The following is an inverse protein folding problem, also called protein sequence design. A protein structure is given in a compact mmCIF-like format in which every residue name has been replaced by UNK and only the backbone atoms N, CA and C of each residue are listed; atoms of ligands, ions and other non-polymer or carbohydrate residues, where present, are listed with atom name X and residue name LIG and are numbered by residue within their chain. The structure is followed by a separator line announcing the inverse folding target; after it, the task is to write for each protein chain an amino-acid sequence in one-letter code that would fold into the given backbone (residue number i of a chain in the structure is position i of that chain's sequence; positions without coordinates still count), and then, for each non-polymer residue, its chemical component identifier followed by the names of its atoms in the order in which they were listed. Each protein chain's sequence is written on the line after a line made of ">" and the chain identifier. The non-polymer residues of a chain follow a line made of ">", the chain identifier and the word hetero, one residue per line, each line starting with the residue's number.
data_IF_078865603435
#
_entry.id   IF_078865603435
#
_cell.length_a   1.000
_cell.length_b   1.000
_cell.length_c   1.000
_cell.angle_alpha   90.00
_cell.angle_beta   90.00
_cell.angle_gamma   90.00
#
_symmetry.space_group_name_H-M   'P 1'
#
loop_
_entity.id
_entity.type
_entity.pdbx_description
1 polymer ?
#
# COMPACT_ATOMS: atom_id res chain seq x y z
N UNK A 1 -7.29 -14.83 13.36
CA UNK A 1 -6.80 -14.19 12.25
C UNK A 1 -6.68 -15.09 11.34
N UNK A 2 -7.67 -15.56 10.03
CA UNK A 2 -7.67 -16.18 9.23
C UNK A 2 -6.70 -16.31 7.88
N UNK A 3 -6.10 -17.49 7.27
CA UNK A 3 -4.81 -17.25 6.65
C UNK A 3 -5.37 -17.15 4.95
N UNK A 4 -5.19 -16.50 4.10
CA UNK A 4 -5.42 -16.01 3.07
C UNK A 4 -4.49 -17.21 1.63
N UNK A 5 -4.77 -17.34 0.96
CA UNK A 5 -4.16 -17.92 -0.30
C UNK A 5 -2.89 -17.10 -0.99
N UNK A 6 -2.00 -18.02 -0.58
CA UNK A 6 -0.34 -17.02 -0.71
C UNK A 6 -0.66 -16.24 -2.42
N UNK A 7 -0.38 -15.27 -2.74
CA UNK A 7 0.34 -15.14 -4.07
C UNK A 7 1.40 -14.48 -4.49
N UNK A 8 1.51 -14.44 -5.66
CA UNK A 8 2.97 -13.75 -5.99
C UNK A 8 2.87 -12.57 -7.09
N UNK A 9 3.56 -12.09 -7.68
CA UNK A 9 3.97 -10.86 -7.81
C UNK A 9 3.03 -10.77 -9.11
N UNK A 10 2.59 -11.49 -10.04
CA UNK A 10 2.31 -11.93 -11.55
C UNK A 10 0.18 -11.72 -10.64
N UNK A 11 0.35 -11.55 -9.48
CA UNK A 11 -1.24 -11.31 -8.97
C UNK A 11 -1.61 -9.86 -9.08
N UNK A 12 -0.57 -9.12 -9.23
CA UNK A 12 -1.09 -7.54 -9.42
C UNK A 12 -1.48 -7.41 -11.03
N UNK A 13 -1.46 -8.53 -11.90
CA UNK A 13 -1.93 -8.30 -12.91
C UNK A 13 -3.39 -9.11 -13.26
N UNK A 14 -3.64 -10.38 -12.48
CA UNK A 14 -4.09 -11.24 -13.38
C UNK A 14 -5.28 -11.24 -12.11
N UNK A 15 -5.20 -10.58 -11.19
CA UNK A 15 -5.97 -10.65 -9.81
C UNK A 15 -7.42 -10.39 -10.19
N UNK A 16 -8.75 -11.13 -9.75
CA UNK A 16 -9.95 -11.12 -9.98
C UNK A 16 -10.80 -10.18 -9.97
N UNK A 17 -10.16 -8.78 -9.20
CA UNK A 17 -10.68 -7.56 -8.82
C UNK A 17 -9.31 -6.34 -8.70
N UNK A 18 -8.60 -5.55 -9.65
CA UNK A 18 -8.09 -4.50 -9.46
C UNK A 18 -8.49 -3.03 -9.40
N UNK A 19 -8.21 -2.38 -8.33
CA UNK A 19 -8.02 -1.28 -8.47
C UNK A 19 -6.86 -0.40 -8.40
N UNK A 20 -6.60 0.72 -9.29
CA UNK A 20 -5.29 1.56 -9.24
C UNK A 20 -5.74 2.64 -9.36
N UNK A 21 -4.80 3.51 -8.59
CA UNK A 21 -4.66 4.87 -8.46
C UNK A 21 -3.43 5.39 -8.97
N UNK A 22 -3.19 6.46 -8.71
CA UNK A 22 -2.16 7.37 -9.20
C UNK A 22 -1.99 8.45 -8.47
N UNK A 23 -0.97 9.21 -8.53
CA UNK A 23 -1.07 10.59 -7.54
C UNK A 23 0.37 10.81 -8.04
N UNK A 24 0.85 12.19 -8.26
CA UNK A 24 2.20 13.22 -8.35
C UNK A 24 2.78 13.59 -6.93
N UNK A 25 3.78 13.35 -6.50
CA UNK A 25 4.44 14.07 -5.31
C UNK A 25 5.29 14.66 -5.68
N UNK A 26 5.50 15.79 -5.16
CA UNK A 26 6.73 16.45 -5.48
C UNK A 26 8.78 16.03 -4.99
N UNK A 27 8.63 15.44 -4.14
CA UNK A 27 9.66 14.62 -3.77
C UNK A 27 9.97 13.68 -4.30
N UNK A 28 11.64 13.24 -4.80
CA UNK A 28 12.21 12.25 -5.67
C UNK A 28 11.92 11.43 -5.20
N UNK A 29 12.04 10.41 -6.11
CA UNK A 29 11.93 8.55 -6.46
C UNK A 29 12.88 8.36 -5.27
N UNK A 30 13.65 8.22 -4.83
CA UNK A 30 14.58 7.91 -3.93
C UNK A 30 13.52 8.58 -1.87
N UNK A 31 13.58 9.27 -2.05
CA UNK A 31 12.69 9.73 -0.97
C UNK A 31 11.58 8.95 -0.87
N UNK A 32 10.37 8.94 -2.16
CA UNK A 32 8.85 8.43 -1.97
C UNK A 32 9.17 6.95 -1.64
N UNK A 33 10.48 6.38 -2.49
CA UNK A 33 10.66 4.70 -1.84
C UNK A 33 10.97 4.60 -0.44
N UNK A 34 11.76 5.61 0.10
CA UNK A 34 12.20 5.33 1.51
C UNK A 34 10.97 5.13 2.00
N UNK A 35 9.80 6.27 1.93
CA UNK A 35 8.90 6.34 3.04
C UNK A 35 8.05 5.00 3.01
N UNK A 36 7.90 4.47 1.92
CA UNK A 36 7.46 3.27 1.38
C UNK A 36 8.15 1.84 1.51
N UNK A 37 9.48 1.64 1.89
CA UNK A 37 9.94 0.34 1.87
C UNK A 37 10.66 0.63 3.41
N UNK A 38 10.91 1.46 3.54
CA UNK A 38 12.15 1.49 4.77
C UNK A 38 11.71 2.21 6.20
N UNK A 39 10.97 2.85 6.12
CA UNK A 39 9.92 3.40 7.59
C UNK A 39 8.17 2.76 7.53
N UNK A 40 8.20 1.61 7.68
CA UNK A 40 6.84 0.93 7.66
C UNK A 40 6.11 1.67 9.28
N UNK A 41 7.24 1.58 10.01
CA UNK A 41 6.02 2.75 11.03
C UNK A 41 5.47 4.27 11.23
N UNK A 42 6.47 4.85 10.20
CA UNK A 42 5.94 6.32 9.86
C UNK A 42 4.24 6.02 8.97
N UNK A 43 3.98 4.88 8.05
CA UNK A 43 3.08 4.37 7.20
C UNK A 43 1.35 5.44 8.07
N UNK A 44 1.74 4.87 9.89
CA UNK A 44 0.72 5.41 10.58
C UNK A 44 0.56 7.18 10.13
N UNK A 45 1.94 7.43 9.88
CA UNK A 45 1.54 9.12 10.27
C UNK A 45 1.81 9.76 8.74
N UNK A 46 1.27 8.93 7.41
CA UNK A 46 0.76 9.62 6.58
C UNK A 46 -0.71 8.70 5.93
N UNK A 47 -0.42 7.17 5.65
CA UNK A 47 -1.77 6.27 5.03
C UNK A 47 -2.84 6.42 5.72
N UNK A 48 -3.92 7.83 5.49
CA UNK A 48 -5.39 7.46 5.71
C UNK A 48 -6.13 6.21 6.22
N UNK A 49 -5.87 5.58 7.75
CA UNK A 49 -6.73 4.51 7.89
C UNK A 49 -6.05 3.30 8.58
N UNK A 50 -4.54 3.67 8.51
CA UNK A 50 -3.54 2.92 9.00
C UNK A 50 -3.07 3.58 10.41
N UNK A 51 -3.30 3.04 11.22
CA UNK A 51 -3.26 3.22 12.63
C UNK A 51 -2.07 2.93 13.02
N UNK A 52 -1.08 1.48 12.67
CA UNK A 52 -0.24 1.22 13.26
C UNK A 52 0.31 0.20 12.14
N UNK A 53 2.14 0.36 12.15
CA UNK A 53 2.48 -0.69 10.85
C UNK A 53 4.04 -1.06 11.76
N UNK A 54 3.77 -2.22 11.69
CA UNK A 54 5.51 -2.66 12.28
C UNK A 54 6.00 -3.63 11.68
N UNK A 55 7.69 -3.48 11.35
CA UNK A 55 8.63 -4.55 10.52
C UNK A 55 7.67 -5.64 11.58
N UNK A 56 8.40 -6.85 10.70
CA UNK A 56 8.37 -8.49 11.00
C UNK A 56 9.22 -9.23 10.23
N UNK A 57 10.10 -9.84 10.86
CA UNK A 57 11.31 -10.77 10.67
C UNK A 57 11.90 -9.91 9.80
N UNK A 58 12.53 -9.16 10.58
CA UNK A 58 13.78 -8.28 10.22
C UNK A 58 13.35 -7.29 8.68
N UNK A 59 12.48 -7.03 8.23
CA UNK A 59 11.51 -6.41 7.51
C UNK A 59 11.49 -7.14 6.31
N UNK A 60 11.58 -8.54 6.51
CA UNK A 60 10.69 -9.55 5.05
C UNK A 60 9.37 -9.51 5.38
N UNK A 61 8.57 -8.76 6.70
CA UNK A 61 7.25 -8.99 6.53
C UNK A 61 6.73 -7.36 7.31
N UNK A 62 5.57 -7.42 7.52
CA UNK A 62 4.99 -6.19 8.64
C UNK A 62 3.51 -6.54 9.31
N UNK A 63 3.04 -6.09 10.34
CA UNK A 63 1.69 -6.55 11.13
C UNK A 63 1.34 -4.94 10.55
N UNK A 64 0.15 -4.10 10.34
CA UNK A 64 -0.58 -3.61 9.67
C UNK A 64 -1.88 -3.34 10.43
N UNK A 65 -2.18 -2.69 11.66
CA UNK A 65 -3.57 -2.58 11.88
C UNK A 65 -4.27 -0.66 11.25
N UNK A 66 -5.48 -1.29 11.05
CA UNK A 66 -6.22 -0.32 10.72
C UNK A 66 -7.42 0.58 11.80
N UNK A 67 -7.63 1.93 10.91
CA UNK A 67 -8.27 2.20 11.93
C UNK A 67 -9.88 1.24 12.19
N UNK A 68 -10.69 0.55 13.30
CA UNK A 68 -11.69 0.25 13.11
C UNK A 68 -11.53 -1.38 13.57
N UNK A 69 -10.09 -2.02 13.33
CA UNK A 69 -9.25 -3.03 13.84
C UNK A 69 -9.06 -4.34 12.71
N UNK A 70 -9.24 -3.76 11.62
CA UNK A 70 -8.95 -4.72 10.97
C UNK A 70 -7.13 -5.27 11.02
N UNK A 71 -6.52 -6.10 10.55
CA UNK A 71 -5.53 -6.37 10.89
C UNK A 71 -4.91 -7.40 9.79
N UNK A 72 -3.85 -6.98 9.69
CA UNK A 72 -3.13 -7.90 8.11
C UNK A 72 -1.59 -8.06 9.08
N UNK A 73 -1.23 -9.18 8.56
CA UNK A 73 -0.15 -10.02 8.43
C UNK A 73 0.38 -9.87 7.33
N UNK A 74 1.76 -9.40 6.76
CA UNK A 74 2.12 -9.10 5.45
C UNK A 74 4.01 -9.99 5.04
N UNK A 75 3.71 -10.22 3.93
CA UNK A 75 4.94 -10.73 3.07
C UNK A 75 5.62 -9.61 2.36
N UNK A 76 6.40 -9.28 2.58
CA UNK A 76 7.04 -8.38 1.30
C UNK A 76 7.79 -9.44 0.07
N UNK A 77 7.27 -8.70 -0.83
CA UNK A 77 7.71 -9.89 -2.32
C UNK A 77 8.55 -9.01 -3.40
N UNK A 78 8.57 -7.47 -2.95
CA UNK A 78 9.78 -6.79 -4.19
C UNK A 78 9.90 -5.78 -3.14
N UNK A 79 11.31 -5.42 -3.51
CA UNK A 79 11.92 -4.13 -2.98
C UNK A 79 12.79 -3.70 -3.62
N UNK A 80 12.46 -3.25 -4.93
CA UNK A 80 13.10 -2.52 -6.06
C UNK A 80 13.16 -0.89 -6.23
N UNK A 81 14.84 -0.72 -5.46
CA UNK A 81 14.69 0.65 -4.88
C UNK A 81 14.57 1.62 -5.87
N UNK A 82 13.75 2.87 -5.72
CA UNK A 82 13.14 3.84 -6.04
C UNK A 82 11.61 3.01 -7.58
N UNK A 83 11.55 1.81 -7.58
CA UNK A 83 10.65 1.24 -8.95
C UNK A 83 9.46 1.05 -7.85
N UNK A 84 9.55 0.26 -7.37
CA UNK A 84 8.93 -0.86 -6.85
C UNK A 84 8.70 -1.06 -5.31
N UNK A 85 7.53 -1.39 -5.07
CA UNK A 85 7.37 -1.84 -3.28
C UNK A 85 6.07 -2.94 -3.26
N UNK A 86 6.35 -4.17 -2.77
CA UNK A 86 5.30 -4.92 -3.10
C UNK A 86 4.93 -5.61 -1.90
N UNK A 87 3.48 -6.13 -1.55
CA UNK A 87 3.45 -6.49 -0.18
C UNK A 87 2.25 -7.72 -0.27
N UNK A 88 1.86 -8.66 -0.11
CA UNK A 88 0.73 -9.78 -0.12
C UNK A 88 0.29 -9.85 1.02
N UNK A 89 -0.74 -9.85 1.58
CA UNK A 89 -1.49 -10.37 3.05
C UNK A 89 -1.36 -11.43 3.00
N UNK A 90 -0.67 -12.33 4.13
CA UNK A 90 -0.86 -13.80 4.79
C UNK A 90 -2.36 -14.26 5.48
N UNK A 91 -2.77 -13.20 6.29
CA UNK A 91 -3.26 -12.97 7.49
C UNK A 91 -4.22 -12.15 7.77
N UNK A 92 -5.60 -12.12 7.76
CA UNK A 92 -6.37 -11.13 8.26
C UNK A 92 -7.76 -11.57 8.94
N UNK A 93 -8.20 -10.84 9.44
CA UNK A 93 -9.16 -10.61 10.34
C UNK A 93 -10.56 -9.99 9.47
N UNK A 94 -10.21 -9.33 8.48
CA UNK A 94 -11.27 -9.00 7.93
C UNK A 94 -11.99 -10.00 6.53
N UNK A 95 -13.26 -10.00 6.56
CA UNK A 95 -14.07 -10.99 6.26
C UNK A 95 -13.97 -11.38 5.15
N UNK A 96 -14.11 -12.58 4.14
CA UNK A 96 -14.66 -12.58 2.76
C UNK A 96 -13.40 -12.85 1.54
N UNK A 97 -12.19 -11.76 2.37
CA UNK A 97 -11.03 -11.96 1.23
C UNK A 97 -10.34 -13.39 1.21
N UNK A 98 -10.04 -14.05 0.09
CA UNK A 98 -9.13 -15.00 -0.04
C UNK A 98 -7.55 -14.86 -0.50
N UNK A 99 -7.86 -13.58 -1.50
CA UNK A 99 -5.95 -13.61 -1.40
C UNK A 99 -6.28 -11.70 -1.84
N UNK A 100 -4.80 -11.20 -1.53
CA UNK A 100 -4.85 -9.29 -1.43
C UNK A 100 -3.16 -9.32 -1.60
N UNK A 101 -3.01 -8.69 -2.73
CA UNK A 101 -1.77 -8.32 -3.03
C UNK A 101 -1.71 -6.43 -3.41
N UNK A 102 -0.90 -5.64 -2.42
CA UNK A 102 -1.11 -4.40 -2.96
C UNK A 102 0.67 -4.06 -3.86
N UNK A 103 0.38 -3.47 -4.88
CA UNK A 103 1.39 -3.45 -5.80
C UNK A 103 1.92 -1.23 -5.93
N UNK A 104 2.77 -1.14 -5.70
CA UNK A 104 3.04 0.51 -5.42
C UNK A 104 4.40 0.63 -6.47
N UNK A 105 4.55 1.47 -7.40
CA UNK A 105 5.35 1.52 -8.59
C UNK A 105 5.55 3.32 -8.86
N UNK A 106 6.74 3.43 -8.61
CA UNK A 106 7.57 4.34 -8.29
C UNK A 106 8.02 4.95 -10.06
N UNK A 107 7.89 6.38 -10.51
CA UNK A 107 8.84 6.60 -11.95
C UNK A 107 8.91 8.19 -11.89
N UNK A 108 9.88 8.89 -11.94
CA UNK A 108 10.42 10.29 -12.47
C UNK A 108 9.25 10.97 -12.63
N UNK A 109 8.97 12.19 -12.13
CA UNK A 109 7.75 12.91 -12.94
C UNK A 109 8.33 14.46 -13.00
N UNK A 110 9.19 14.74 -13.65
CA UNK A 110 9.73 16.25 -13.44
C UNK A 110 11.02 15.52 -12.44
N UNK A 111 10.85 16.81 -11.47
CA UNK A 111 11.83 16.86 -10.58
C UNK A 111 10.83 15.89 -9.33
N UNK A 112 10.16 15.51 -9.56
CA UNK A 112 8.89 14.58 -8.66
C UNK A 112 8.99 12.94 -8.82
N UNK A 113 7.79 12.65 -8.54
CA UNK A 113 7.46 11.24 -8.73
C UNK A 113 6.06 11.07 -8.78
N UNK A 114 6.08 10.25 -10.06
CA UNK A 114 4.34 9.41 -10.19
C UNK A 114 4.23 8.09 -9.19
N UNK A 115 3.26 8.39 -8.21
CA UNK A 115 2.89 7.19 -7.30
C UNK A 115 2.12 6.44 -7.98
N UNK A 116 2.01 5.32 -7.94
CA UNK A 116 0.86 4.62 -8.56
C UNK A 116 0.76 3.47 -7.67
N UNK A 117 -0.28 3.06 -7.07
CA UNK A 117 -1.11 1.82 -5.81
C UNK A 117 -2.08 1.11 -6.77
N UNK A 118 -1.71 -0.18 -7.13
CA UNK A 118 -2.82 -1.74 -7.31
C UNK A 118 -3.36 -2.25 -6.15
N UNK A 119 -4.42 -2.39 -6.30
CA UNK A 119 -4.87 -3.03 -4.96
C UNK A 119 -5.75 -4.19 -5.69
N UNK A 120 -4.79 -5.59 -5.56
CA UNK A 120 -5.30 -6.66 -6.09
C UNK A 120 -5.96 -7.57 -5.30
N UNK A 121 -7.11 -8.24 -5.42
CA UNK A 121 -7.79 -8.91 -4.38
C UNK A 121 -8.75 -10.07 -5.38
N UNK A 122 -8.72 -10.84 -4.38
CA UNK A 122 -9.71 -12.15 -4.85
C UNK A 122 -10.65 -12.29 -3.69
N UNK A 123 -12.15 -12.49 -3.73
CA UNK A 123 -13.17 -13.04 -3.02
C UNK A 123 -14.02 -12.98 -3.81
N UNK A 124 -15.18 -13.64 -2.79
CA UNK A 124 -16.60 -14.12 -3.11
C UNK A 124 -17.23 -12.56 -4.24
N UNK A 125 -18.22 -13.01 -4.85
CA UNK A 125 -18.72 -12.00 -5.87
C UNK A 125 -19.39 -10.87 -5.09
N UNK A 126 -20.04 -10.90 -3.94
CA UNK A 126 -20.49 -9.67 -3.29
C UNK A 126 -19.73 -8.97 -2.43
N UNK A 127 -18.29 -9.29 -2.41
CA UNK A 127 -17.13 -8.41 -1.36
C UNK A 127 -16.62 -7.69 -2.87
N UNK A 128 -16.90 -8.28 -3.96
CA UNK A 128 -15.63 -7.63 -4.92
C UNK A 128 -16.40 -6.61 -5.23
N UNK A 129 -17.79 -6.75 -5.42
CA UNK A 129 -19.02 -5.59 -5.55
C UNK A 129 -19.10 -4.28 -4.56
N UNK A 130 -18.98 -5.20 -3.10
CA UNK A 130 -18.51 -4.13 -2.41
C UNK A 130 -17.21 -3.08 -2.37
N UNK A 131 -16.25 -3.98 -3.18
CA UNK A 131 -14.78 -2.76 -3.15
C UNK A 131 -14.99 -2.64 -4.29
N UNK A 132 -15.39 -2.58 -5.62
CA UNK A 132 -16.11 -1.59 -6.22
C UNK A 132 -16.66 -0.75 -5.97
N UNK A 133 -17.93 -0.84 -5.45
CA UNK A 133 -18.71 0.20 -5.05
C UNK A 133 -17.85 1.46 -4.18
N UNK A 134 -16.74 0.75 -3.15
CA UNK A 134 -15.92 1.67 -2.46
C UNK A 134 -15.14 2.66 -3.23
N UNK A 135 -14.32 2.23 -4.20
CA UNK A 135 -13.45 2.70 -5.36
C UNK A 135 -13.22 4.39 -5.03
N UNK A 136 -14.33 5.13 -4.98
CA UNK A 136 -14.56 6.60 -5.33
C UNK A 136 -14.18 6.31 -3.63
N UNK A 137 -14.45 5.90 -2.46
CA UNK A 137 -13.94 6.10 -1.40
C UNK A 137 -12.21 5.75 -0.85
N UNK A 138 -11.71 4.73 -1.70
CA UNK A 138 -10.71 4.09 -1.33
C UNK A 138 -9.70 5.46 -2.37
N UNK A 139 -10.06 5.82 -3.42
CA UNK A 139 -8.97 6.66 -4.36
C UNK A 139 -9.18 7.77 -3.82
N UNK A 140 -10.28 8.33 -2.94
CA UNK A 140 -9.93 9.86 -2.08
C UNK A 140 -9.26 9.59 -0.65
N UNK A 141 -8.77 8.41 -0.39
CA UNK A 141 -8.29 7.73 0.83
C UNK A 141 -6.51 8.23 -0.01
N UNK A 142 -6.48 7.65 -0.73
CA UNK A 142 -5.17 7.18 -1.69
C UNK A 142 -4.24 8.84 -2.11
N UNK A 143 -5.68 9.80 -2.20
CA UNK A 143 -5.29 10.74 -2.71
C UNK A 143 -4.82 11.59 -1.25
N UNK A 144 -5.44 11.29 -0.47
CA UNK A 144 -5.41 12.15 0.63
C UNK A 144 -4.35 12.00 1.22
N UNK A 145 -3.87 10.52 1.17
CA UNK A 145 -2.15 9.92 2.09
C UNK A 145 -1.70 10.37 1.18
N UNK A 146 -1.35 10.32 -0.14
CA UNK A 146 -0.21 10.83 -0.67
C UNK A 146 0.09 12.54 -0.84
N UNK A 147 -1.11 12.99 -0.50
CA UNK A 147 -0.70 14.63 0.09
C UNK A 147 -0.40 14.82 1.15
N UNK A 148 -0.40 14.17 2.63
CA UNK A 148 0.09 14.16 3.74
C UNK A 148 1.50 13.35 3.44
N UNK A 149 1.61 12.30 2.60
CA UNK A 149 3.24 12.21 2.45
C UNK A 149 3.86 13.26 1.56
N UNK A 150 3.28 13.75 0.57
CA UNK A 150 3.97 14.77 -0.13
C UNK A 150 4.72 16.25 1.18
N UNK A 151 3.73 16.08 1.74
CA UNK A 151 3.76 17.41 2.56
C UNK A 151 4.97 16.68 4.12
N UNK A 152 5.07 15.74 4.06
CA UNK A 152 5.59 15.32 4.78
C UNK A 152 7.37 15.09 4.81
N UNK A 153 7.07 15.03 3.32
CA UNK A 153 8.22 14.83 2.66
C UNK A 153 9.07 16.31 2.62
N UNK A 154 8.59 17.12 1.96
CA UNK A 154 8.69 18.75 1.33
C UNK A 154 9.14 19.02 2.91
N UNK A 155 8.81 18.61 4.40
CA UNK A 155 9.43 19.51 5.68
C UNK A 155 10.35 18.48 5.78
N UNK A 156 10.69 17.67 5.66
CA UNK A 156 12.01 16.60 6.10
C UNK A 156 12.92 17.61 5.27
N UNK A 157 12.57 17.79 3.70
CA UNK A 157 13.48 18.18 2.89
C UNK A 157 14.62 19.41 3.13
N UNK A 158 12.90 20.45 3.89
CA UNK A 158 13.52 21.64 4.06
C UNK A 158 14.27 22.17 5.92
N UNK A 159 14.38 20.85 6.15
CA UNK A 159 14.02 20.82 8.28
C UNK A 159 16.10 20.32 8.10
N UNK A 160 16.65 19.69 6.74
CA UNK A 160 18.11 19.24 6.81
C UNK A 160 18.91 20.43 5.77
#
# INVERSE_FOLDING_TARGET
>A
MRRLRPVELDFARSAPLRLTFSARLGAPPSAVYAALAEDAEGWARWFTGVAEAVPTDGGAGREVRLTGGTRFLETVLATEAETRYTYRVDRTNAPGLRALLEDWRLAPDGDGTRLRWTFAADGPGPLRLVLLLARPGLGRAFRVSARALDRRLARAANGS
#
